data_IF_595457181607
#
_entry.id   IF_595457181607
#
_cell.length_a   1.000
_cell.length_b   1.000
_cell.length_c   1.000
_cell.angle_alpha   90.00
_cell.angle_beta   90.00
_cell.angle_gamma   90.00
#
_symmetry.space_group_name_H-M   'P 1'
#
loop_
_entity.id
_entity.type
_entity.pdbx_description
1 polymer ?
#
# COMPACT_ATOMS: atom_id res chain seq x y z
N UNK A 1 4.89 9.39 -16.17
CA UNK A 1 4.26 9.34 -15.05
C UNK A 1 5.01 8.27 -14.16
N UNK A 2 5.34 8.66 -13.02
CA UNK A 2 5.65 7.31 -11.83
C UNK A 2 4.47 6.74 -11.18
N UNK A 3 4.77 5.42 -11.13
CA UNK A 3 3.56 4.82 -9.90
C UNK A 3 3.70 5.73 -8.84
N UNK A 4 4.55 6.14 -7.89
CA UNK A 4 3.87 7.11 -6.91
C UNK A 4 2.68 8.62 -6.96
N UNK A 5 2.66 8.68 -8.35
CA UNK A 5 1.40 9.80 -8.32
C UNK A 5 0.17 8.90 -8.18
N UNK A 6 -0.01 7.77 -8.55
CA UNK A 6 -1.50 6.97 -8.32
C UNK A 6 -1.79 7.17 -6.22
N UNK A 7 -0.51 7.18 -5.82
CA UNK A 7 -0.52 7.16 -4.21
C UNK A 7 -0.99 8.47 -3.55
N UNK A 8 -0.79 9.87 -4.46
CA UNK A 8 -1.19 11.14 -4.16
C UNK A 8 -3.00 11.30 -3.82
N UNK A 9 -3.50 11.05 -3.76
CA UNK A 9 -5.15 10.98 -3.23
C UNK A 9 -4.92 10.13 -2.29
N UNK A 10 -4.93 9.91 -0.90
CA UNK A 10 -5.33 9.01 0.27
C UNK A 10 -6.57 8.76 0.30
N UNK A 11 -6.98 7.65 0.75
CA UNK A 11 -8.28 6.67 1.02
C UNK A 11 -8.92 7.30 1.91
N UNK A 12 -10.18 7.87 1.93
CA UNK A 12 -11.14 8.03 3.09
C UNK A 12 -10.89 7.51 4.65
N UNK A 13 -10.86 6.29 4.05
CA UNK A 13 -11.30 5.69 5.13
C UNK A 13 -9.81 4.63 4.99
N UNK A 14 -9.34 3.85 6.57
CA UNK A 14 -7.99 3.21 6.70
C UNK A 14 -8.68 2.19 7.30
N UNK A 15 -7.78 1.08 6.92
CA UNK A 15 -8.48 -0.66 7.77
C UNK A 15 -7.73 -0.16 9.28
N UNK A 16 -6.63 -0.30 9.55
CA UNK A 16 -6.11 0.00 10.82
C UNK A 16 -4.96 1.73 10.51
N UNK A 17 -4.67 1.92 11.92
CA UNK A 17 -3.61 3.34 12.17
C UNK A 17 -2.24 3.05 11.51
N UNK A 18 -2.03 1.28 11.13
CA UNK A 18 -0.63 1.56 10.62
C UNK A 18 -0.67 1.94 8.88
N UNK A 19 -1.70 1.20 8.35
CA UNK A 19 -2.12 1.63 6.96
C UNK A 19 -1.64 2.87 6.06
N UNK A 20 -2.45 4.76 6.90
CA UNK A 20 -1.67 5.68 6.37
C UNK A 20 -0.27 5.43 6.19
N UNK A 21 0.73 4.48 7.15
CA UNK A 21 1.97 4.85 7.12
C UNK A 21 2.72 4.09 5.96
N UNK A 22 2.20 2.86 5.91
CA UNK A 22 2.70 1.81 4.56
C UNK A 22 2.34 2.16 3.66
N UNK A 23 1.05 3.21 3.49
CA UNK A 23 0.91 4.24 1.96
C UNK A 23 1.36 5.08 1.72
N UNK A 24 2.56 5.45 2.82
CA UNK A 24 3.07 7.10 2.16
C UNK A 24 4.63 5.99 2.79
N UNK A 25 5.18 5.03 3.24
CA UNK A 25 6.15 3.96 2.61
C UNK A 25 6.11 3.66 1.12
N UNK A 26 4.87 3.04 0.76
CA UNK A 26 5.32 2.49 -0.58
C UNK A 26 4.93 3.70 -1.53
N UNK A 27 4.27 4.96 -1.22
CA UNK A 27 4.60 5.94 -2.33
C UNK A 27 5.97 6.56 -2.58
N UNK A 28 6.71 6.48 -1.23
CA UNK A 28 8.47 6.84 -1.24
C UNK A 28 8.96 5.61 -2.14
N UNK A 29 9.12 4.74 -1.46
CA UNK A 29 9.68 3.72 -2.47
C UNK A 29 9.59 3.74 -4.32
N UNK A 30 8.25 3.88 -4.33
CA UNK A 30 8.00 4.08 -5.86
C UNK A 30 8.15 5.30 -6.78
N UNK A 31 8.61 6.00 -6.00
CA UNK A 31 8.98 7.30 -6.63
C UNK A 31 9.70 7.74 -8.01
N UNK A 32 10.64 6.55 -8.10
CA UNK A 32 11.58 6.68 -9.13
C UNK A 32 11.18 5.43 -9.81
N UNK A 33 10.04 4.58 -9.49
CA UNK A 33 9.43 3.47 -10.37
C UNK A 33 8.58 4.37 -11.95
N UNK A 34 8.62 3.94 -13.34
CA UNK A 34 8.23 3.87 -14.11
C UNK A 34 6.55 3.59 -14.13
N UNK A 35 5.59 4.19 -14.58
CA UNK A 35 4.26 3.31 -14.42
C UNK A 35 4.60 2.15 -15.68
N UNK A 36 4.20 0.93 -15.53
CA UNK A 36 4.50 -0.35 -16.29
C UNK A 36 3.07 -0.02 -17.50
N UNK A 37 3.43 -0.83 -18.64
CA UNK A 37 2.64 -1.04 -19.22
C UNK A 37 1.34 -1.24 -19.35
N UNK A 38 0.82 -1.94 -18.19
CA UNK A 38 -0.61 -2.88 -17.99
C UNK A 38 -0.82 -2.87 -16.30
N UNK A 39 -1.86 -2.71 -16.20
CA UNK A 39 -2.24 -2.74 -14.72
C UNK A 39 -1.73 -4.40 -14.00
N UNK A 40 -1.54 -5.19 -14.86
CA UNK A 40 -0.97 -6.61 -13.97
C UNK A 40 -0.03 -6.64 -13.73
N UNK A 41 1.25 -5.77 -14.16
CA UNK A 41 2.34 -5.38 -13.96
C UNK A 41 2.39 -4.61 -13.07
N UNK A 42 1.47 -3.20 -12.85
CA UNK A 42 1.53 -2.50 -12.15
C UNK A 42 1.32 -2.63 -10.91
N UNK A 43 0.25 -3.95 -10.34
CA UNK A 43 -0.54 -4.84 -9.74
C UNK A 43 0.99 -5.61 -8.87
N UNK A 44 1.53 -6.35 -9.68
CA UNK A 44 2.99 -6.96 -9.47
C UNK A 44 3.88 -6.32 -8.57
N UNK A 45 3.90 -5.20 -9.10
CA UNK A 45 4.74 -3.94 -8.29
C UNK A 45 4.82 -3.40 -7.22
N UNK A 46 2.95 -3.31 -6.89
CA UNK A 46 2.48 -3.18 -5.36
C UNK A 46 2.57 -3.95 -4.70
N UNK A 47 2.31 -5.31 -4.81
CA UNK A 47 2.35 -6.52 -4.18
C UNK A 47 3.95 -6.97 -3.79
N UNK A 48 4.81 -6.76 -4.57
CA UNK A 48 6.37 -6.94 -4.24
C UNK A 48 7.06 -5.95 -2.89
N UNK A 49 6.17 -4.63 -3.38
CA UNK A 49 6.50 -3.81 -2.63
C UNK A 49 6.08 -3.62 -1.24
N UNK A 50 5.07 -4.38 -1.21
CA UNK A 50 4.14 -4.30 0.33
C UNK A 50 4.52 -5.48 0.53
N UNK A 51 4.92 -6.35 0.15
CA UNK A 51 5.92 -7.87 0.92
C UNK A 51 7.21 -7.36 1.80
N UNK A 52 8.22 -6.48 0.65
CA UNK A 52 8.98 -5.72 0.68
C UNK A 52 8.97 -4.89 1.89
N UNK A 53 8.06 -3.94 2.16
CA UNK A 53 8.12 -3.16 3.38
C UNK A 53 7.60 -3.97 4.35
N UNK A 54 6.54 -5.19 4.53
CA UNK A 54 5.54 -5.73 5.60
C UNK A 54 6.23 -6.54 6.30
N UNK A 55 6.95 -7.40 5.44
CA UNK A 55 7.55 -9.11 5.61
C UNK A 55 6.70 -9.83 5.52
N UNK A 56 5.51 -9.33 4.95
CA UNK A 56 4.42 -10.75 4.75
C UNK A 56 3.79 -10.61 3.65
N UNK A 57 3.61 -11.34 2.94
CA UNK A 57 2.98 -11.25 1.72
C UNK A 57 1.40 -11.03 1.47
N UNK A 58 0.61 -10.72 0.88
CA UNK A 58 -0.93 -10.38 0.92
C UNK A 58 -1.43 -11.72 0.95
N UNK A 59 -0.35 -12.68 1.15
CA UNK A 59 -1.93 -14.12 1.37
C UNK A 59 -2.12 -14.54 2.91
N UNK A 60 -1.29 -13.35 3.52
CA UNK A 60 -1.28 -13.27 5.20
C UNK A 60 -2.33 -12.33 5.58
N UNK A 61 -3.58 -13.00 5.75
CA UNK A 61 -5.11 -12.75 6.19
C UNK A 61 -5.01 -11.73 7.59
N UNK A 62 -4.26 -12.06 8.33
CA UNK A 62 -4.35 -11.51 9.62
C UNK A 62 -3.74 -10.51 9.77
N UNK A 63 -4.35 -9.49 10.75
CA UNK A 63 -3.81 -8.57 10.92
C UNK A 63 -2.34 -8.63 11.68
N UNK A 64 -1.85 -7.52 11.76
CA UNK A 64 -0.19 -7.61 11.92
C UNK A 64 0.13 -6.67 12.28
N UNK A 65 1.48 -6.46 13.05
CA UNK A 65 2.25 -5.17 13.74
C UNK A 65 3.31 -4.28 12.84
N UNK A 66 3.65 -3.28 12.65
CA UNK A 66 4.98 -2.79 11.81
C UNK A 66 5.37 -1.62 13.04
N UNK A 67 6.13 -2.60 13.59
CA UNK A 67 7.32 -1.39 15.01
C UNK A 67 7.63 0.49 14.62
N UNK A 68 7.83 0.03 13.30
CA UNK A 68 7.94 1.17 12.78
C UNK A 68 7.60 2.38 12.39
N UNK A 69 5.97 1.98 12.55
CA UNK A 69 4.91 2.88 11.96
C UNK A 69 4.21 2.91 13.34
N UNK A 70 5.00 2.75 14.27
CA UNK A 70 4.52 3.15 15.85
C UNK A 70 4.48 4.67 15.94
N UNK A 71 3.94 5.49 16.21
CA UNK A 71 4.15 7.08 16.60
C UNK A 71 3.48 7.56 17.78
N UNK A 72 2.67 6.36 18.93
CA UNK A 72 2.63 6.82 19.95
C UNK A 72 1.21 6.22 20.58
N UNK A 73 1.25 5.61 21.62
CA UNK A 73 -1.04 5.06 21.89
C UNK A 73 -0.47 3.63 21.78
N UNK A 74 -1.58 2.70 22.18
CA UNK A 74 -1.48 1.27 21.91
C UNK A 74 -2.06 1.28 20.50
N UNK A 75 -1.39 0.56 19.54
CA UNK A 75 -1.90 -0.23 18.02
C UNK A 75 -1.54 0.91 16.85
N UNK A 76 -0.77 2.10 17.00
CA UNK A 76 -0.71 2.97 16.02
C UNK A 76 0.18 2.30 14.65
N UNK A 77 0.83 1.20 14.92
CA UNK A 77 1.34 -0.03 13.94
C UNK A 77 0.82 -0.61 13.60
N UNK A 78 -0.74 -0.74 13.06
CA UNK A 78 -1.27 -1.99 13.08
C UNK A 78 -1.70 -2.11 11.91
N UNK A 79 -1.33 -3.19 10.67
CA UNK A 79 -1.45 -2.96 9.45
C UNK A 79 -2.63 -4.18 9.29
N UNK A 80 -3.85 -4.01 8.46
CA UNK A 80 -5.14 -4.50 7.70
C UNK A 80 -4.59 -5.62 6.70
N UNK A 81 -3.82 -6.57 6.32
CA UNK A 81 -4.22 -7.00 5.60
C UNK A 81 -5.36 -7.09 4.44
N UNK A 82 -6.40 -7.17 4.70
CA UNK A 82 -7.94 -7.31 4.45
C UNK A 82 -8.17 -5.95 3.55
N UNK A 83 -7.81 -4.61 4.27
CA UNK A 83 -8.16 -3.63 3.59
C UNK A 83 -6.81 -2.69 2.26
N UNK A 84 -5.72 -3.65 2.33
CA UNK A 84 -4.66 -3.87 1.26
C UNK A 84 -5.46 -4.61 -0.08
N UNK A 85 -5.96 -6.00 0.12
CA UNK A 85 -6.61 -6.76 -0.77
C UNK A 85 -7.65 -6.34 -1.45
N UNK A 86 -8.53 -6.08 -0.74
CA UNK A 86 -9.92 -5.28 -0.83
C UNK A 86 -10.57 -4.04 -1.24
N UNK A 87 -9.26 -3.34 -1.25
CA UNK A 87 -9.68 -1.65 -1.11
C UNK A 87 -8.16 -0.94 -1.53
N UNK A 88 -7.20 -0.80 -1.33
CA UNK A 88 -6.20 -0.16 -1.36
C UNK A 88 -5.68 -0.12 -2.97
N UNK A 89 -5.35 -2.05 -2.81
CA UNK A 89 -4.85 -1.91 -4.51
C UNK A 89 -5.79 -2.18 -5.50
N UNK A 90 -7.01 -2.97 -5.40
CA UNK A 90 -7.90 -2.05 -6.45
C UNK A 90 -8.29 -1.30 -6.66
N UNK A 91 -7.99 -0.28 -5.75
CA UNK A 91 -8.04 1.63 -6.01
C UNK A 91 -6.88 1.75 -6.98
N UNK A 92 -5.70 1.73 -6.39
CA UNK A 92 -4.62 2.10 -7.02
C UNK A 92 -4.37 1.24 -8.70
N UNK A 93 -5.42 0.30 -8.56
CA UNK A 93 -5.00 -0.43 -10.15
C UNK A 93 -6.33 0.81 -10.81
N UNK A 94 -7.65 0.64 -10.25
CA UNK A 94 -8.52 2.09 -10.59
C UNK A 94 -7.85 2.92 -11.56
N UNK A 95 -7.05 3.58 -10.42
CA UNK A 95 -6.45 5.14 -11.04
C UNK A 95 -5.48 4.72 -12.42
N UNK A 96 -4.97 3.44 -12.53
CA UNK A 96 -4.31 3.63 -14.03
C UNK A 96 -5.23 3.62 -14.91
N UNK A 97 -6.28 2.83 -14.78
CA UNK A 97 -7.29 2.84 -15.91
C UNK A 97 -7.85 4.16 -16.41
N UNK A 98 -7.64 4.98 -15.31
CA UNK A 98 -7.99 6.64 -15.71
C UNK A 98 -7.37 7.49 -15.95
N UNK A 99 -5.79 7.29 -16.20
CA UNK A 99 -4.23 7.77 -16.35
C UNK A 99 -4.79 8.38 -18.04
#
# INVERSE_FOLDING_TARGET
MKVSEIFEEEPVQWGLRGDPYLWRELKERLSETNMPENPEKLQRIIEEEYEKATGYPLSHQEPFFIERFQHGGMSSGGISPEFWVSTAIPMLIHRYDTL
#
